data_IF_291021754633
#
_entry.id   IF_291021754633
#
_cell.length_a   1.000
_cell.length_b   1.000
_cell.length_c   1.000
_cell.angle_alpha   90.00
_cell.angle_beta   90.00
_cell.angle_gamma   90.00
#
_symmetry.space_group_name_H-M   'P 1'
#
loop_
_entity.id
_entity.type
_entity.pdbx_description
1 polymer ?
#
# COMPACT_ATOMS: atom_id res chain seq x y z
N UNK A 1 -28.68 -6.49 36.31
CA UNK A 1 -28.47 -5.45 35.14
C UNK A 1 -28.07 -6.03 33.93
N UNK A 2 -28.89 -6.29 32.80
CA UNK A 2 -28.60 -7.31 31.26
C UNK A 2 -27.79 -6.46 30.60
N UNK A 3 -26.33 -7.05 30.46
CA UNK A 3 -25.52 -5.67 29.22
C UNK A 3 -26.16 -6.18 27.99
N UNK A 4 -26.95 -5.56 27.57
CA UNK A 4 -26.96 -5.52 25.99
C UNK A 4 -25.76 -5.13 25.54
N UNK A 5 -25.08 -6.34 24.70
CA UNK A 5 -23.95 -6.11 23.65
C UNK A 5 -24.41 -5.35 22.35
N UNK A 6 -24.47 -3.92 22.16
CA UNK A 6 -24.85 -3.57 20.40
C UNK A 6 -23.52 -4.38 19.99
N UNK A 7 -24.50 -5.23 19.06
CA UNK A 7 -23.55 -5.59 17.96
C UNK A 7 -23.47 -4.88 16.56
N UNK A 8 -22.06 -4.46 16.39
CA UNK A 8 -21.80 -3.39 15.42
C UNK A 8 -22.30 -3.78 14.37
N UNK A 9 -23.17 -2.96 13.31
CA UNK A 9 -23.49 -4.13 12.21
C UNK A 9 -22.03 -4.01 11.26
N UNK A 10 -22.65 -5.52 10.62
CA UNK A 10 -21.65 -5.87 9.42
C UNK A 10 -21.72 -4.88 8.06
N UNK A 11 -20.18 -4.76 8.21
CA UNK A 11 -19.99 -3.65 7.04
C UNK A 11 -19.53 -4.81 6.54
N UNK A 12 -20.04 -5.17 5.06
CA UNK A 12 -19.39 -5.90 3.88
C UNK A 12 -18.33 -4.96 3.54
N UNK A 13 -17.39 -5.56 3.36
CA UNK A 13 -16.20 -5.41 2.88
C UNK A 13 -16.10 -6.20 1.43
N UNK A 14 -15.88 -5.53 0.69
CA UNK A 14 -16.12 -6.64 -1.19
C UNK A 14 -14.64 -7.05 -0.97
N UNK A 15 -14.82 -8.51 -1.30
CA UNK A 15 -13.45 -9.33 -1.65
C UNK A 15 -12.86 -9.05 -3.02
N UNK A 16 -12.14 -8.62 -3.40
CA UNK A 16 -11.83 -8.36 -4.49
C UNK A 16 -11.13 -9.67 -5.51
N UNK A 17 -10.49 -9.49 -6.29
CA UNK A 17 -10.23 -10.85 -7.06
C UNK A 17 -8.63 -10.85 -6.47
N UNK A 18 -8.29 -11.99 -5.92
CA UNK A 18 -6.66 -12.16 -5.74
C UNK A 18 -5.71 -12.81 -6.42
N UNK A 19 -4.94 -12.22 -6.89
CA UNK A 19 -3.56 -12.98 -7.57
C UNK A 19 -2.28 -13.28 -6.33
N UNK A 20 -2.08 -14.39 -7.17
CA UNK A 20 -0.83 -14.84 -6.28
C UNK A 20 0.89 -14.36 -7.11
N UNK A 21 2.06 -14.03 -6.61
CA UNK A 21 3.13 -14.16 -6.65
C UNK A 21 3.89 -14.37 -5.87
N UNK A 22 5.16 -14.33 -6.37
CA UNK A 22 6.56 -14.83 -5.22
C UNK A 22 6.73 -13.32 -4.84
N UNK A 23 7.80 -13.50 -4.11
CA UNK A 23 9.15 -12.90 -3.52
C UNK A 23 9.98 -12.23 -4.44
N UNK A 24 10.05 -13.39 -5.13
CA UNK A 24 11.61 -13.08 -6.06
C UNK A 24 10.58 -12.73 -7.77
N UNK A 25 9.52 -12.73 -7.57
CA UNK A 25 9.00 -11.47 -8.99
C UNK A 25 8.58 -10.20 -8.49
N UNK A 26 7.87 -10.17 -6.87
CA UNK A 26 8.61 -8.84 -6.79
C UNK A 26 9.60 -7.89 -6.36
N UNK A 27 10.33 -8.79 -6.25
CA UNK A 27 11.88 -8.09 -5.73
C UNK A 27 12.17 -7.84 -7.47
N UNK A 28 12.05 -8.82 -8.64
CA UNK A 28 12.88 -8.07 -10.02
C UNK A 28 11.51 -6.80 -10.62
N UNK A 29 10.34 -7.13 -9.92
CA UNK A 29 9.67 -5.95 -10.24
C UNK A 29 9.92 -4.34 -9.84
N UNK A 30 10.50 -4.66 -8.60
CA UNK A 30 10.85 -3.16 -7.74
C UNK A 30 12.18 -2.85 -8.23
N UNK A 31 13.31 -3.84 -8.54
CA UNK A 31 14.53 -3.67 -8.78
C UNK A 31 14.72 -2.74 -10.38
N UNK A 32 13.51 -3.47 -11.06
CA UNK A 32 13.28 -3.09 -12.28
C UNK A 32 13.33 -1.74 -12.49
N UNK A 33 12.76 -0.90 -11.89
CA UNK A 33 12.55 0.31 -11.86
C UNK A 33 13.33 1.67 -10.50
N UNK A 34 13.69 0.21 -9.49
CA UNK A 34 14.58 0.88 -8.46
C UNK A 34 16.19 0.29 -8.65
N UNK A 35 16.92 0.02 -9.25
CA UNK A 35 18.21 -1.05 -8.49
C UNK A 35 18.90 -1.04 -7.63
N UNK A 36 18.33 0.40 -6.82
CA UNK A 36 19.44 0.68 -5.80
C UNK A 36 18.62 0.62 -3.97
N UNK A 37 17.60 0.19 -4.48
CA UNK A 37 16.53 0.09 -2.85
C UNK A 37 17.04 -1.21 -2.36
N UNK A 38 16.76 -0.62 -1.09
CA UNK A 38 16.73 -1.46 0.59
C UNK A 38 15.57 -2.16 0.56
N UNK A 39 15.18 -3.42 0.42
CA UNK A 39 13.97 -3.69 0.44
C UNK A 39 13.87 -5.12 1.42
N UNK A 40 12.81 -5.37 1.77
CA UNK A 40 12.40 -6.19 3.03
C UNK A 40 11.11 -7.24 2.46
N UNK A 41 11.30 -8.19 1.87
CA UNK A 41 10.03 -8.98 1.73
C UNK A 41 10.39 -9.78 2.99
N UNK A 42 8.60 -9.91 3.47
CA UNK A 42 8.82 -11.01 4.47
C UNK A 42 7.77 -12.10 4.68
N UNK A 43 7.15 -12.04 3.59
CA UNK A 43 6.46 -13.29 3.04
C UNK A 43 7.71 -13.70 1.70
N UNK A 44 7.22 -15.09 1.52
CA UNK A 44 7.48 -16.28 0.38
C UNK A 44 6.72 -15.55 -0.80
N UNK A 45 5.13 -15.37 -0.63
CA UNK A 45 4.16 -15.27 -1.32
C UNK A 45 3.10 -14.45 -1.12
N UNK A 46 3.13 -13.09 -1.92
CA UNK A 46 2.69 -12.28 -1.90
C UNK A 46 1.21 -12.08 -3.06
N UNK A 47 0.07 -11.60 -2.24
CA UNK A 47 -1.48 -11.32 -2.62
C UNK A 47 -1.65 -9.81 -3.49
N UNK A 48 -1.83 -9.66 -4.38
CA UNK A 48 -2.50 -8.39 -5.14
C UNK A 48 -3.58 -8.58 -6.27
N UNK A 49 -4.21 -7.48 -6.48
CA UNK A 49 -5.97 -7.13 -6.85
C UNK A 49 -5.86 -6.66 -8.37
N UNK A 50 -6.54 -6.64 -8.70
CA UNK A 50 -6.79 -5.64 -10.27
C UNK A 50 -6.77 -4.62 -9.43
N UNK A 51 -6.61 -3.19 -10.78
CA UNK A 51 -6.35 -1.54 -10.50
C UNK A 51 -7.59 -1.23 -10.11
N UNK A 52 -8.64 -1.27 -11.22
CA UNK A 52 -10.21 -1.20 -10.19
C UNK A 52 -10.52 -1.29 -8.92
N UNK A 53 -9.85 -2.31 -8.18
CA UNK A 53 -10.57 -2.64 -6.85
C UNK A 53 -9.59 -2.50 -6.17
N UNK A 54 -8.05 -2.08 -6.50
CA UNK A 54 -7.38 -0.69 -5.65
C UNK A 54 -7.99 0.09 -5.25
N UNK A 55 -8.85 1.13 -6.11
CA UNK A 55 -9.71 1.78 -6.27
C UNK A 55 -10.56 2.17 -5.15
N UNK A 56 -11.02 0.95 -4.57
CA UNK A 56 -12.12 0.06 -3.52
C UNK A 56 -11.37 0.37 -2.74
N UNK A 57 -10.43 -0.19 -2.68
CA UNK A 57 -9.55 -0.95 -1.09
C UNK A 57 -9.47 0.31 -0.55
N UNK A 58 -8.70 1.72 -1.53
CA UNK A 58 -8.12 2.86 -1.11
C UNK A 58 -9.34 3.79 -0.40
N UNK A 59 -10.60 3.80 -1.41
CA UNK A 59 -11.43 4.71 -0.50
C UNK A 59 -11.72 4.04 0.95
N UNK A 60 -12.18 2.75 1.09
CA UNK A 60 -12.24 2.04 2.53
C UNK A 60 -11.03 2.47 3.17
N UNK A 61 -9.69 1.84 2.93
CA UNK A 61 -9.13 2.03 3.87
C UNK A 61 -8.32 3.66 4.20
N UNK A 62 -8.23 4.69 3.41
CA UNK A 62 -7.94 6.30 3.17
C UNK A 62 -9.08 6.85 4.10
N UNK A 63 -10.56 5.97 4.48
CA UNK A 63 -11.84 6.55 5.28
C UNK A 63 -11.31 7.19 6.32
N UNK A 64 -11.80 8.20 7.57
CA UNK A 64 -11.63 8.70 8.15
C UNK A 64 -10.26 8.64 8.81
N UNK A 65 -9.11 9.17 7.62
CA UNK A 65 -7.75 9.56 8.27
C UNK A 65 -7.93 10.36 9.30
N UNK A 66 -6.47 9.97 10.28
CA UNK A 66 -6.66 11.17 11.35
C UNK A 66 -5.76 12.19 10.26
N UNK A 67 -5.93 13.51 11.09
CA UNK A 67 -5.52 14.84 10.42
C UNK A 67 -3.77 14.73 10.58
N UNK A 68 -3.22 15.54 9.28
CA UNK A 68 -1.64 15.50 9.83
C UNK A 68 -1.66 16.43 11.21
N UNK A 69 -0.39 16.09 11.79
CA UNK A 69 0.01 17.08 12.33
C UNK A 69 1.68 16.53 12.17
N UNK A 70 2.36 17.77 12.25
CA UNK A 70 3.53 17.46 12.34
C UNK A 70 5.11 16.96 13.08
N UNK A 71 5.85 15.68 12.78
CA UNK A 71 6.23 15.29 13.42
C UNK A 71 5.61 13.65 14.25
N UNK A 72 4.32 14.10 14.47
CA UNK A 72 3.23 13.00 15.41
C UNK A 72 2.22 12.02 14.22
N UNK A 73 1.62 12.86 13.03
CA UNK A 73 1.04 12.04 12.72
C UNK A 73 1.27 12.70 10.98
N UNK A 74 2.67 12.17 10.51
CA UNK A 74 2.89 12.95 9.33
C UNK A 74 3.03 11.64 8.47
N UNK A 75 3.88 12.05 7.06
CA UNK A 75 3.56 10.89 6.07
C UNK A 75 4.33 9.37 5.89
N UNK A 76 5.27 9.08 7.37
CA UNK A 76 5.64 7.79 7.69
C UNK A 76 4.19 7.04 8.61
N UNK A 77 3.89 7.82 8.58
CA UNK A 77 2.82 7.69 9.73
C UNK A 77 1.49 7.17 9.17
N UNK A 78 0.53 8.10 7.97
CA UNK A 78 -0.13 7.91 6.88
C UNK A 78 0.12 6.70 6.15
N UNK A 79 1.17 6.23 5.61
CA UNK A 79 1.85 5.20 4.55
C UNK A 79 1.68 3.87 5.48
N UNK A 80 2.61 4.02 7.16
CA UNK A 80 1.95 2.59 7.91
C UNK A 80 0.86 2.35 8.10
N UNK A 81 0.18 3.46 8.50
CA UNK A 81 -1.93 3.00 8.73
C UNK A 81 -2.53 2.62 7.36
N UNK A 82 -1.83 2.83 6.34
CA UNK A 82 -2.48 2.64 4.74
C UNK A 82 -2.01 1.02 4.81
N UNK A 83 -0.71 0.41 4.77
CA UNK A 83 -0.32 -0.61 4.83
C UNK A 83 -1.06 -1.51 5.48
N UNK A 84 -1.14 -1.54 6.80
CA UNK A 84 -1.56 -2.29 8.11
C UNK A 84 -3.23 -2.07 7.87
N UNK A 85 -4.07 -1.20 7.36
CA UNK A 85 -5.25 -1.19 6.95
C UNK A 85 -5.98 -2.36 5.96
N UNK A 86 -4.79 -2.07 4.27
CA UNK A 86 -4.99 -3.26 4.11
C UNK A 86 -4.75 -4.32 3.99
N UNK A 87 -3.68 -5.03 4.92
CA UNK A 87 -3.26 -6.00 5.49
C UNK A 87 -4.48 -6.73 6.50
N UNK A 88 -4.97 -5.82 7.33
CA UNK A 88 -5.91 -6.53 7.96
C UNK A 88 -6.93 -6.14 8.10
N UNK A 89 -7.98 -5.43 6.98
CA UNK A 89 -9.57 -5.68 6.14
C UNK A 89 -9.63 -6.22 4.89
N UNK A 90 -8.11 -6.40 4.49
CA UNK A 90 -8.13 -7.16 3.09
C UNK A 90 -7.16 -8.44 2.80
N UNK A 91 -6.01 -8.58 3.73
CA UNK A 91 -5.21 -9.52 3.68
C UNK A 91 -4.64 -9.46 2.36
N UNK A 92 -4.21 -8.26 1.80
CA UNK A 92 -2.96 -8.31 1.03
C UNK A 92 -2.31 -7.73 1.46
N UNK A 93 -0.89 -8.19 1.20
CA UNK A 93 0.21 -7.90 1.54
C UNK A 93 1.31 -7.15 0.60
N UNK A 94 0.68 -6.79 -0.31
CA UNK A 94 1.24 -6.29 -1.52
C UNK A 94 1.40 -4.78 -1.63
N UNK A 95 1.21 -4.11 -0.37
CA UNK A 95 0.60 -2.24 -0.69
C UNK A 95 1.99 -2.50 0.46
N UNK A 96 3.13 -2.16 0.39
CA UNK A 96 4.16 -1.98 1.28
C UNK A 96 4.41 -0.14 1.49
N UNK A 97 5.25 -0.37 2.82
CA UNK A 97 5.68 0.74 2.95
C UNK A 97 6.58 1.18 2.53
N UNK A 98 6.94 2.63 2.19
CA UNK A 98 8.07 2.68 1.29
C UNK A 98 8.54 4.76 2.01
N UNK A 99 9.72 4.91 2.49
CA UNK A 99 10.98 5.50 2.34
C UNK A 99 11.52 6.08 1.56
N UNK A 100 11.78 7.40 1.53
CA UNK A 100 12.44 8.01 0.38
C UNK A 100 12.29 9.71 -0.21
N UNK A 101 12.64 9.61 -1.05
CA UNK A 101 12.65 10.88 -1.41
C UNK A 101 11.67 11.46 -2.47
N UNK A 102 11.15 12.22 -2.19
CA UNK A 102 9.92 12.94 -3.02
C UNK A 102 10.08 14.47 -3.63
N UNK A 103 9.45 15.35 -4.46
CA UNK A 103 9.80 17.13 -5.16
C UNK A 103 10.02 17.75 -3.27
N UNK A 104 9.63 17.00 -2.65
CA UNK A 104 9.44 18.02 -1.26
C UNK A 104 10.78 17.65 -0.13
N UNK A 105 10.72 16.86 -0.40
CA UNK A 105 12.47 16.30 0.64
C UNK A 105 11.67 14.74 0.80
N UNK A 106 12.49 14.45 1.78
CA UNK A 106 12.28 13.11 2.75
C UNK A 106 10.64 13.10 2.96
N UNK A 107 10.45 11.91 2.59
CA UNK A 107 8.71 11.71 2.73
C UNK A 107 8.81 10.03 3.08
N UNK A 108 7.53 9.56 3.38
CA UNK A 108 6.74 8.30 3.49
C UNK A 108 5.63 8.03 2.55
N UNK A 109 5.64 7.02 1.90
CA UNK A 109 4.48 6.97 1.01
C UNK A 109 4.59 5.11 0.54
N UNK A 110 3.01 5.09 0.01
CA UNK A 110 3.18 3.22 -0.20
C UNK A 110 3.28 2.81 -1.22
N UNK A 111 4.41 1.51 -1.66
CA UNK A 111 3.84 1.29 -2.86
C UNK A 111 3.32 -0.38 -3.12
N UNK A 112 2.63 -0.35 -3.72
CA UNK A 112 1.88 -1.46 -4.14
C UNK A 112 1.66 -1.73 -5.58
N UNK A 113 1.70 -3.39 -5.69
CA UNK A 113 1.56 -4.02 -6.83
C UNK A 113 0.23 -4.23 -7.10
N UNK A 114 -0.35 -3.87 -8.64
CA UNK A 114 -1.60 -4.12 -9.41
C UNK A 114 -1.43 -5.20 -10.32
N UNK A 115 -2.72 -5.88 -11.25
CA UNK A 115 -2.50 -6.41 -12.07
C UNK A 115 -3.50 -5.40 -13.17
N UNK A 116 -2.76 -5.21 -14.38
CA UNK A 116 -2.95 -4.52 -15.35
C UNK A 116 -2.42 -5.22 -16.59
N UNK A 117 -3.69 -5.27 -17.37
CA UNK A 117 -3.29 -6.32 -18.80
C UNK A 117 -2.62 -7.63 -18.41
N UNK A 118 -3.36 -8.02 -17.52
CA UNK A 118 -2.74 -9.57 -16.91
C UNK A 118 -1.20 -9.57 -16.18
N UNK A 119 -0.93 -8.54 -15.83
CA UNK A 119 0.62 -7.99 -15.78
C UNK A 119 1.02 -7.76 -14.16
N UNK A 120 1.52 -7.80 -13.27
CA UNK A 120 1.77 -7.19 -12.32
C UNK A 120 3.02 -6.42 -12.30
N UNK A 121 2.02 -5.07 -12.32
CA UNK A 121 3.04 -3.52 -12.09
C UNK A 121 2.84 -2.98 -10.68
N UNK A 122 3.85 -2.06 -10.73
CA UNK A 122 4.40 -1.19 -9.59
C UNK A 122 3.41 -0.03 -9.58
N UNK A 123 2.66 0.60 -8.72
CA UNK A 123 2.18 1.60 -8.32
C UNK A 123 2.68 2.38 -7.14
N UNK A 124 2.32 3.63 -7.07
CA UNK A 124 2.38 4.59 -5.80
C UNK A 124 1.41 4.58 -5.21
N UNK A 125 1.03 4.93 -4.10
CA UNK A 125 -0.31 5.66 -3.45
C UNK A 125 0.49 6.66 -2.73
N UNK A 126 0.00 8.13 -2.85
CA UNK A 126 0.11 9.12 -1.69
C UNK A 126 -1.12 8.86 -0.65
N UNK A 127 -0.59 8.14 0.63
CA UNK A 127 -1.98 8.27 1.36
C UNK A 127 -2.39 9.43 2.08
N UNK A 128 -1.95 10.47 2.09
CA UNK A 128 -2.55 11.85 2.36
C UNK A 128 -3.79 12.28 1.60
N UNK A 129 -3.64 11.74 -0.22
CA UNK A 129 -4.39 12.55 -1.11
C UNK A 129 -5.36 11.08 -1.32
N UNK A 130 -5.08 10.46 -1.66
CA UNK A 130 -5.38 9.31 -2.32
C UNK A 130 -4.65 8.80 -3.69
N UNK A 131 -4.07 10.18 -3.89
CA UNK A 131 -3.25 9.91 -5.15
C UNK A 131 -2.45 8.83 -5.89
N UNK A 132 -2.88 7.94 -6.87
CA UNK A 132 -2.03 6.97 -7.55
C UNK A 132 -1.48 7.19 -9.02
N UNK A 133 0.14 6.74 -9.03
CA UNK A 133 0.29 6.77 -9.94
C UNK A 133 1.38 5.38 -10.84
N UNK A 134 1.45 5.25 -11.77
CA UNK A 134 2.23 4.12 -12.19
C UNK A 134 3.51 4.43 -12.08
N UNK A 135 4.21 3.54 -11.39
CA UNK A 135 5.94 3.65 -11.49
C UNK A 135 6.35 2.92 -12.57
N UNK A 136 6.56 3.99 -13.58
CA UNK A 136 7.39 3.69 -14.46
C UNK A 136 8.51 4.14 -14.92
N UNK A 137 9.07 5.39 -14.47
CA UNK A 137 10.28 6.63 -14.53
C UNK A 137 10.24 6.34 -12.83
N UNK A 138 11.67 6.79 -12.91
CA UNK A 138 12.00 7.25 -11.23
C UNK A 138 11.92 8.94 -10.93
N UNK A 139 11.02 9.50 -12.00
CA UNK A 139 10.89 10.65 -11.43
C UNK A 139 9.92 11.03 -10.37
N UNK A 140 10.79 12.27 -9.36
CA UNK A 140 9.92 12.52 -8.24
C UNK A 140 9.64 12.10 -6.96
N UNK A 141 9.65 10.79 -7.01
CA UNK A 141 9.79 9.86 -6.04
C UNK A 141 10.52 8.46 -6.29
N UNK A 142 11.58 8.59 -5.52
CA UNK A 142 12.56 7.57 -4.88
C UNK A 142 12.97 6.93 -3.92
N UNK A 143 12.42 5.66 -3.73
CA UNK A 143 12.52 5.01 -2.79
C UNK A 143 13.63 4.10 -2.59
N UNK A 144 14.19 4.51 -1.15
CA UNK A 144 15.44 4.23 -0.56
C UNK A 144 15.55 2.82 0.67
N UNK A 145 14.05 3.22 0.90
CA UNK A 145 13.49 1.66 1.95
C UNK A 145 11.89 1.35 1.42
N UNK A 146 12.02 -0.03 1.07
CA UNK A 146 10.51 -0.45 0.69
C UNK A 146 10.29 -2.13 1.23
N UNK A 147 8.86 -1.73 2.32
CA UNK A 147 9.37 -3.15 3.09
C UNK A 147 7.82 -3.81 2.76
N UNK A 148 7.24 -5.05 2.27
CA UNK A 148 6.36 -5.52 2.07
C UNK A 148 5.94 -6.86 2.95
N UNK A 149 4.66 -6.81 3.56
CA UNK A 149 4.52 -7.89 5.03
C UNK A 149 2.92 -7.89 4.69
#
# INVERSE_FOLDING_TARGET
MSQFSFQQPIKHIPKPKEYLTTAEIVNDLILSVYPQIKMYLWDYYYYYIGHEDWGKVFEEVLLNQPKYLTSKMDCENFAMLASSRVNSLFQINTCGLAIGQSPQGQHGYNLFISRVDEKPQLFLLEPQTGMIYPMTEPEGYIPELVIFS
#
